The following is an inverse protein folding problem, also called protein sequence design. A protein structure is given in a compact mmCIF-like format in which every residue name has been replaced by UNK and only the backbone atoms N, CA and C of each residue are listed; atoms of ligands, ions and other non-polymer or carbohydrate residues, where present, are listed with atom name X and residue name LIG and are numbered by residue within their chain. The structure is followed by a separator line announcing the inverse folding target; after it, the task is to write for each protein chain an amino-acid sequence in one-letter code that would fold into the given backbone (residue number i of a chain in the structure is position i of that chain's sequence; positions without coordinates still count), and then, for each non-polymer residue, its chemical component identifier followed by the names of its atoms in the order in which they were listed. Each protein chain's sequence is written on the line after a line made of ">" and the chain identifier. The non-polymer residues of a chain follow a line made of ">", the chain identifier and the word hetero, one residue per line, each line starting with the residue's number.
data_IF_010526610039
#
_entry.id   IF_010526610039
#
_cell.length_a   1.000
_cell.length_b   1.000
_cell.length_c   1.000
_cell.angle_alpha   90.00
_cell.angle_beta   90.00
_cell.angle_gamma   90.00
#
_symmetry.space_group_name_H-M   'P 1'
#
loop_
_entity.id
_entity.type
_entity.pdbx_description
1 polymer ?
#
# COMPACT_ATOMS: atom_id res chain seq x y z
N UNK A 1 -48.86 -10.76 65.81
CA UNK A 1 -47.46 -11.19 65.20
C UNK A 1 -46.72 -10.25 64.03
N UNK A 2 -45.41 -9.96 64.46
CA UNK A 2 -44.30 -9.22 63.76
C UNK A 2 -43.87 -10.70 62.80
N UNK A 3 -42.93 -10.78 61.51
CA UNK A 3 -41.98 -9.43 61.47
C UNK A 3 -42.12 -9.53 60.01
N UNK A 4 -41.81 -8.64 59.23
CA UNK A 4 -41.48 -8.67 57.53
C UNK A 4 -39.93 -8.73 57.41
N UNK A 5 -39.66 -9.99 56.22
CA UNK A 5 -38.43 -9.81 55.90
C UNK A 5 -37.99 -10.02 54.13
N UNK A 6 -37.88 -9.05 53.42
CA UNK A 6 -37.10 -9.34 52.61
C UNK A 6 -36.64 -10.29 52.19
N UNK A 7 -36.96 -10.60 50.54
CA UNK A 7 -36.28 -11.68 49.82
C UNK A 7 -35.67 -11.11 48.56
N UNK A 8 -34.28 -11.00 48.60
CA UNK A 8 -33.56 -10.07 48.18
C UNK A 8 -34.00 -10.59 46.41
N UNK A 9 -34.43 -10.35 45.57
CA UNK A 9 -33.79 -10.36 43.90
C UNK A 9 -32.79 -9.42 43.58
N UNK A 10 -31.61 -10.53 44.10
CA UNK A 10 -30.04 -10.22 43.45
C UNK A 10 -30.06 -10.79 41.46
N UNK A 11 -30.64 -9.59 40.97
CA UNK A 11 -30.34 -10.01 39.16
C UNK A 11 -28.76 -9.23 39.28
N UNK A 12 -28.34 -10.68 39.13
CA UNK A 12 -26.97 -10.57 38.79
C UNK A 12 -27.14 -9.98 37.36
N UNK A 13 -26.69 -8.69 36.54
CA UNK A 13 -26.53 -7.96 36.14
C UNK A 13 -24.90 -8.63 35.19
N UNK A 14 -25.24 -9.65 34.66
CA UNK A 14 -23.83 -10.20 33.94
C UNK A 14 -23.64 -9.30 32.59
N UNK A 15 -23.05 -8.45 32.74
CA UNK A 15 -22.55 -7.57 31.68
C UNK A 15 -21.93 -8.24 30.72
N UNK A 16 -21.89 -8.62 29.56
CA UNK A 16 -21.70 -9.28 28.74
C UNK A 16 -20.47 -8.45 28.26
N UNK A 17 -19.26 -8.65 28.15
CA UNK A 17 -18.01 -8.31 27.55
C UNK A 17 -17.99 -8.23 26.57
N UNK A 18 -18.50 -7.87 25.23
CA UNK A 18 -18.66 -7.68 23.58
C UNK A 18 -17.16 -7.26 23.62
N UNK A 19 -16.42 -8.58 23.69
CA UNK A 19 -14.31 -8.74 22.89
C UNK A 19 -14.91 -8.29 21.52
N UNK A 20 -14.04 -7.15 20.87
CA UNK A 20 -14.68 -6.65 19.75
C UNK A 20 -13.48 -7.82 19.06
N UNK A 21 -14.32 -8.35 17.87
CA UNK A 21 -13.67 -9.01 16.90
C UNK A 21 -13.52 -8.32 15.55
N UNK A 22 -12.15 -7.17 15.37
CA UNK A 22 -11.93 -6.94 14.22
C UNK A 22 -11.44 -7.70 13.38
N UNK A 23 -11.81 -7.71 12.38
CA UNK A 23 -11.76 -8.67 11.49
C UNK A 23 -10.19 -8.31 10.45
N UNK A 24 -9.23 -8.69 10.93
CA UNK A 24 -7.80 -8.23 10.12
C UNK A 24 -7.76 -8.85 8.90
N UNK A 25 -8.34 -9.58 8.34
CA UNK A 25 -8.46 -10.35 6.72
C UNK A 25 -8.59 -9.21 5.91
N UNK A 26 -8.44 -7.95 5.89
CA UNK A 26 -8.14 -6.52 4.93
C UNK A 26 -7.26 -7.06 4.72
N UNK A 27 -7.25 -7.40 2.69
CA UNK A 27 -6.26 -6.41 1.85
C UNK A 27 -6.60 -5.82 1.29
N UNK A 28 -5.87 -4.88 0.95
CA UNK A 28 -5.94 -3.61 -0.50
C UNK A 28 -6.32 -4.21 -1.67
N UNK A 29 -6.92 -3.65 -2.46
CA UNK A 29 -7.79 -4.22 -3.90
C UNK A 29 -5.95 -4.46 -4.54
N UNK A 30 -5.29 -5.54 -4.69
CA UNK A 30 -4.13 -5.59 -5.57
C UNK A 30 -4.81 -5.23 -6.66
N UNK A 31 -4.08 -4.45 -7.36
CA UNK A 31 -3.89 -4.51 -9.40
C UNK A 31 -2.75 -5.31 -9.67
N UNK A 32 -2.71 -5.94 -10.38
CA UNK A 32 -1.37 -5.95 -11.05
C UNK A 32 -1.40 -5.11 -12.44
N UNK A 33 -0.05 -4.30 -12.84
CA UNK A 33 -0.29 -3.67 -14.02
C UNK A 33 1.45 -3.95 -14.71
N UNK A 34 0.51 -3.61 -16.48
CA UNK A 34 2.40 -3.74 -17.25
C UNK A 34 2.17 -2.47 -18.20
N UNK A 35 2.85 -1.89 -17.88
CA UNK A 35 3.17 -0.88 -18.45
C UNK A 35 4.43 -0.68 -19.52
N UNK A 36 4.26 0.00 -21.06
CA UNK A 36 3.05 0.22 -21.57
C UNK A 36 2.95 -0.89 -22.56
N UNK A 37 1.58 -0.83 -23.14
CA UNK A 37 1.00 -2.01 -23.36
C UNK A 37 1.60 -2.55 -24.88
N UNK A 38 1.45 -4.08 -24.46
CA UNK A 38 2.17 -4.95 -25.96
C UNK A 38 1.49 -4.42 -27.10
N UNK A 39 2.35 -4.40 -28.16
CA UNK A 39 2.69 -3.83 -29.60
C UNK A 39 2.16 -1.97 -29.70
N UNK A 40 2.45 -1.79 -29.09
CA UNK A 40 2.54 -0.06 -28.88
C UNK A 40 3.64 0.59 -28.83
N UNK A 41 4.03 1.66 -29.88
CA UNK A 41 5.03 2.25 -29.98
C UNK A 41 5.23 3.40 -28.77
N UNK A 42 6.28 3.26 -28.58
CA UNK A 42 6.33 4.29 -27.10
C UNK A 42 7.74 4.87 -27.15
N UNK A 43 7.83 6.66 -26.29
CA UNK A 43 9.02 7.28 -26.59
C UNK A 43 9.41 7.30 -25.03
N UNK A 44 10.94 6.51 -24.88
CA UNK A 44 11.03 7.57 -24.10
C UNK A 44 12.58 7.82 -23.50
N UNK A 45 12.83 8.94 -22.65
CA UNK A 45 13.11 10.36 -22.56
C UNK A 45 14.51 9.18 -21.54
N UNK A 46 16.35 9.41 -21.13
CA UNK A 46 16.77 9.10 -20.62
C UNK A 46 16.61 9.61 -19.10
N UNK A 47 16.57 8.18 -18.59
CA UNK A 47 15.88 8.29 -16.76
C UNK A 47 14.61 7.98 -16.95
N UNK A 48 13.74 7.92 -17.71
CA UNK A 48 12.55 7.52 -17.97
C UNK A 48 12.29 6.07 -18.01
N UNK A 49 11.32 5.35 -18.08
CA UNK A 49 10.86 3.86 -17.76
C UNK A 49 10.35 3.57 -18.98
N UNK A 50 11.07 3.24 -19.64
CA UNK A 50 10.64 1.92 -21.07
C UNK A 50 9.91 0.92 -21.05
N UNK A 51 9.49 0.06 -19.75
CA UNK A 51 8.77 -0.97 -19.25
C UNK A 51 8.70 -0.51 -17.35
N UNK A 52 7.68 -1.20 -17.26
CA UNK A 52 7.52 -0.85 -16.10
C UNK A 52 6.11 -1.66 -15.77
N UNK A 53 6.43 -3.12 -14.71
CA UNK A 53 5.20 -3.98 -14.47
C UNK A 53 5.33 -4.51 -13.02
N UNK A 54 4.37 -4.38 -12.55
CA UNK A 54 4.58 -4.75 -11.16
C UNK A 54 2.62 -4.83 -10.47
N UNK A 55 2.45 -5.04 -8.94
CA UNK A 55 1.33 -5.15 -8.48
C UNK A 55 1.11 -3.44 -7.48
N UNK A 56 0.15 -2.87 -8.07
CA UNK A 56 -0.36 -1.93 -7.17
C UNK A 56 -1.60 -2.08 -6.13
N UNK A 57 -1.15 -2.20 -4.74
CA UNK A 57 -2.22 -2.53 -3.64
C UNK A 57 -3.12 -0.85 -3.45
N UNK A 58 -3.91 -0.59 -3.28
CA UNK A 58 -5.08 0.35 -2.88
C UNK A 58 -5.61 -0.40 -2.15
N UNK A 59 -5.34 1.04 -0.99
CA UNK A 59 -6.08 0.61 0.69
C UNK A 59 -6.20 1.67 1.38
N UNK A 60 -7.18 1.74 2.07
CA UNK A 60 -7.37 3.21 2.81
C UNK A 60 -6.58 3.66 3.69
N UNK A 61 -5.99 4.75 3.87
CA UNK A 61 -5.85 5.00 4.99
C UNK A 61 -6.41 6.61 5.73
N UNK A 62 -6.23 6.50 6.74
CA UNK A 62 -6.67 7.03 8.18
C UNK A 62 -5.47 8.37 7.94
N UNK A 63 -5.74 9.40 7.50
CA UNK A 63 -4.43 10.66 7.42
C UNK A 63 -5.11 11.80 8.66
N UNK A 64 -4.36 12.29 9.55
CA UNK A 64 -4.37 13.07 10.24
C UNK A 64 -3.07 14.39 9.95
N UNK A 65 -3.25 15.64 9.92
CA UNK A 65 -3.29 16.42 9.27
C UNK A 65 -2.09 17.39 10.77
N UNK A 66 -2.39 17.01 12.09
CA UNK A 66 -1.87 17.32 13.01
C UNK A 66 -1.84 16.49 14.64
N UNK A 67 -1.03 16.10 15.24
CA UNK A 67 -0.99 15.48 16.67
C UNK A 67 -2.32 16.29 17.12
N UNK A 68 -2.78 14.97 17.41
CA UNK A 68 -3.68 14.75 18.93
C UNK A 68 -3.28 14.55 19.92
N UNK A 69 -3.45 15.59 20.82
CA UNK A 69 -2.68 15.41 22.49
C UNK A 69 -4.30 15.13 23.11
N UNK A 70 -4.06 14.02 23.66
CA UNK A 70 -5.37 13.23 23.77
C UNK A 70 -5.13 12.53 26.06
N UNK A 71 -6.14 12.95 26.21
CA UNK A 71 -6.27 12.54 27.88
C UNK A 71 -5.18 11.34 28.31
N UNK A 72 -5.62 10.32 27.35
CA UNK A 72 -4.95 9.38 27.25
C UNK A 72 -4.59 8.71 26.30
N UNK A 73 -4.35 8.68 25.20
CA UNK A 73 -3.69 8.83 24.33
C UNK A 73 -3.45 10.01 23.13
N UNK A 74 -1.92 10.02 23.10
CA UNK A 74 -1.40 10.47 21.90
C UNK A 74 -0.82 10.15 20.73
N UNK A 75 -1.78 10.81 19.51
CA UNK A 75 -2.14 10.05 18.05
C UNK A 75 -1.13 11.31 17.27
N UNK A 76 0.00 10.68 16.70
CA UNK A 76 0.79 11.87 15.81
C UNK A 76 0.13 11.86 14.54
N UNK A 77 0.53 12.96 13.92
CA UNK A 77 0.00 13.53 12.42
C UNK A 77 0.74 12.14 11.80
N UNK A 78 0.14 11.65 10.40
CA UNK A 78 0.41 11.00 9.94
C UNK A 78 -0.90 10.13 8.92
N UNK A 79 -0.61 9.14 8.08
CA UNK A 79 -0.90 8.42 7.47
C UNK A 79 -1.08 6.98 8.36
N UNK A 80 -2.28 6.13 8.52
CA UNK A 80 -2.45 5.07 9.27
C UNK A 80 -3.44 3.93 7.86
N UNK A 81 -2.25 3.10 7.83
CA UNK A 81 -2.79 2.33 6.93
C UNK A 81 -4.22 1.03 7.90
N UNK A 82 -5.35 0.61 6.82
CA UNK A 82 -6.39 0.26 6.74
C UNK A 82 -5.91 -1.51 7.59
N UNK A 83 -6.56 -1.93 8.53
CA UNK A 83 -5.96 -3.01 8.88
C UNK A 83 -6.94 -4.16 9.00
N UNK A 84 -8.18 -3.66 8.98
CA UNK A 84 -9.39 -4.44 9.13
C UNK A 84 -10.80 -3.69 8.99
N UNK A 85 -11.44 -4.32 9.48
CA UNK A 85 -13.21 -4.02 9.45
C UNK A 85 -13.79 -4.55 10.62
N UNK A 86 -14.81 -3.76 11.55
CA UNK A 86 -16.18 -4.26 12.08
C UNK A 86 -17.02 -3.88 11.63
N UNK A 87 -18.49 -4.76 11.51
CA UNK A 87 -19.44 -3.88 10.90
C UNK A 87 -19.43 -2.74 10.15
N UNK A 88 -18.37 -3.02 9.01
CA UNK A 88 -18.30 -2.63 8.21
C UNK A 88 -17.99 -1.10 8.24
N UNK A 89 -17.43 -0.82 9.36
CA UNK A 89 -16.71 0.19 9.45
C UNK A 89 -14.80 0.08 9.49
N UNK A 90 -13.81 0.75 8.74
CA UNK A 90 -12.84 0.74 8.84
C UNK A 90 -12.24 0.56 9.52
N UNK A 91 -10.89 -0.23 10.62
CA UNK A 91 -10.07 0.11 11.24
C UNK A 91 -8.44 0.12 10.88
N UNK A 92 -7.74 1.15 11.37
CA UNK A 92 -6.15 1.26 10.96
C UNK A 92 -5.52 1.23 12.04
N UNK A 93 -3.85 1.16 11.59
CA UNK A 93 -2.85 0.26 12.28
C UNK A 93 -2.78 1.75 13.39
N UNK A 94 -1.73 1.49 14.38
CA UNK A 94 -1.50 2.20 15.78
C UNK A 94 -0.23 2.78 15.23
N UNK A 95 0.41 2.66 13.73
CA UNK A 95 1.50 3.54 13.96
C UNK A 95 1.25 3.97 12.39
N UNK A 96 1.79 5.15 12.37
CA UNK A 96 1.61 5.54 10.86
C UNK A 96 3.06 5.16 9.96
N UNK A 97 2.64 5.79 8.55
CA UNK A 97 3.90 5.28 7.76
C UNK A 97 5.32 6.00 8.05
N UNK A 98 5.03 6.61 8.77
CA UNK A 98 6.63 7.36 9.29
C UNK A 98 7.46 6.37 10.03
N UNK A 99 6.25 5.34 10.72
CA UNK A 99 6.95 4.43 12.01
C UNK A 99 6.77 5.49 13.05
N UNK A 100 5.77 6.03 13.70
CA UNK A 100 4.98 6.81 14.55
C UNK A 100 4.48 5.90 15.04
N UNK A 101 4.21 5.42 16.27
CA UNK A 101 3.13 4.86 17.19
C UNK A 101 2.02 6.03 17.87
N UNK A 102 0.86 5.47 17.94
CA UNK A 102 0.16 6.20 19.09
C UNK A 102 0.60 5.65 20.36
N UNK A 103 0.78 6.59 21.24
CA UNK A 103 1.19 6.79 22.87
C UNK A 103 0.63 7.01 23.57
N UNK A 104 1.00 6.49 24.66
CA UNK A 104 -0.22 6.21 25.61
C UNK A 104 1.35 5.66 27.12
N UNK A 105 0.71 5.65 28.24
CA UNK A 105 0.98 5.33 29.52
C UNK A 105 1.02 3.91 29.76
N UNK A 106 1.38 3.26 30.08
CA UNK A 106 1.58 1.80 30.47
C UNK A 106 1.51 1.48 31.84
N UNK A 107 0.46 0.57 31.67
CA UNK A 107 0.11 0.41 33.46
C UNK A 107 -0.82 0.85 33.78
N UNK A 108 -1.15 2.38 33.24
CA UNK A 108 -2.43 3.19 33.86
C UNK A 108 -3.31 3.14 32.53
N UNK A 109 -2.76 3.10 31.02
CA UNK A 109 -3.77 2.97 30.17
C UNK A 109 -4.02 1.37 29.60
N UNK A 110 -4.77 1.48 28.71
CA UNK A 110 -4.88 0.07 27.94
C UNK A 110 -4.23 0.27 26.41
N UNK A 111 -3.43 -0.83 26.34
CA UNK A 111 -2.49 -0.67 24.62
C UNK A 111 -3.59 -0.54 23.88
N UNK A 112 -3.39 0.48 22.96
CA UNK A 112 -3.88 0.64 21.28
C UNK A 112 -3.77 -0.61 20.53
N UNK A 113 -4.42 -0.74 19.75
CA UNK A 113 -4.32 -2.08 18.70
C UNK A 113 -5.05 -1.57 17.76
N UNK A 114 -6.27 -0.71 17.68
CA UNK A 114 -6.21 0.03 16.28
C UNK A 114 -6.83 1.24 16.36
N UNK A 115 -6.92 1.98 15.47
CA UNK A 115 -7.94 3.65 15.19
C UNK A 115 -8.84 3.20 14.17
N UNK A 116 -9.92 3.98 14.75
CA UNK A 116 -11.33 3.73 13.96
C UNK A 116 -12.14 5.39 13.86
N UNK A 117 -12.81 5.27 12.92
CA UNK A 117 -13.61 6.80 13.09
C UNK A 117 -14.97 6.68 13.39
N UNK A 118 -15.34 7.20 14.21
CA UNK A 118 -16.91 7.30 14.75
C UNK A 118 -17.77 8.44 13.68
N UNK A 119 -17.26 9.60 13.22
CA UNK A 119 -17.71 10.74 12.81
C UNK A 119 -17.04 10.92 11.36
N UNK A 120 -16.85 12.40 10.67
CA UNK A 120 -15.91 12.53 9.95
C UNK A 120 -14.90 13.30 10.49
N UNK A 121 -14.86 14.03 11.62
CA UNK A 121 -14.01 14.66 12.53
C UNK A 121 -13.82 13.78 13.87
N UNK A 122 -13.56 12.74 14.10
CA UNK A 122 -14.01 12.07 15.48
C UNK A 122 -12.71 10.60 15.10
N UNK A 123 -11.85 10.52 15.59
CA UNK A 123 -10.60 9.49 15.71
C UNK A 123 -11.47 9.42 17.26
N UNK A 124 -11.21 7.69 17.03
CA UNK A 124 -11.22 6.71 18.31
C UNK A 124 -10.51 5.58 18.18
N UNK A 125 -10.02 5.25 19.35
CA UNK A 125 -8.61 4.37 19.76
C UNK A 125 -9.48 3.32 20.27
N UNK A 126 -9.23 2.43 19.84
CA UNK A 126 -9.48 0.80 19.93
C UNK A 126 -8.17 0.42 20.88
N UNK A 127 -8.62 -0.10 21.88
CA UNK A 127 -7.91 -1.34 22.81
C UNK A 127 -7.93 -2.15 23.02
N UNK A 128 -7.18 -2.74 23.58
CA UNK A 128 -7.43 -4.23 24.06
C UNK A 128 -8.54 -4.79 24.78
N UNK A 129 -8.82 -3.64 25.29
CA UNK A 129 -10.28 -4.36 26.20
C UNK A 129 -11.76 -3.64 25.77
N UNK A 130 -11.30 -2.44 24.89
CA UNK A 130 -12.50 -1.24 24.77
C UNK A 130 -12.37 -0.97 23.37
N UNK A 131 -13.56 -1.13 22.48
CA UNK A 131 -13.67 -1.13 21.23
C UNK A 131 -13.86 0.78 20.74
N UNK A 132 -13.69 1.59 22.21
CA UNK A 132 -13.76 2.69 21.91
C UNK A 132 -13.18 3.58 23.34
N UNK A 133 -12.34 3.09 23.69
CA UNK A 133 -11.45 3.45 24.91
C UNK A 133 -11.55 5.02 25.29
N UNK A 134 -11.21 5.96 24.17
CA UNK A 134 -10.93 7.32 24.22
C UNK A 134 -11.45 7.74 22.70
N UNK A 135 -12.40 8.59 21.93
CA UNK A 135 -12.49 9.05 20.97
C UNK A 135 -12.04 10.64 21.10
N UNK A 136 -11.40 11.20 20.10
CA UNK A 136 -10.68 12.73 19.51
C UNK A 136 -11.70 13.30 18.78
N UNK A 137 -11.63 14.72 18.95
CA UNK A 137 -11.71 15.53 17.63
C UNK A 137 -11.02 15.84 16.91
N UNK A 138 -10.27 15.45 15.55
CA UNK A 138 -9.25 16.00 14.70
C UNK A 138 -9.33 15.84 13.63
N UNK A 139 -9.00 17.06 12.41
CA UNK A 139 -8.82 17.07 11.40
C UNK A 139 -8.11 15.90 10.86
N UNK A 140 -9.12 15.42 9.72
CA UNK A 140 -8.73 13.89 9.17
C UNK A 140 -8.92 13.50 8.01
N UNK A 141 -9.00 13.07 6.90
CA UNK A 141 -9.44 12.57 6.13
C UNK A 141 -9.30 10.58 6.05
N UNK A 142 -10.59 10.70 5.22
CA UNK A 142 -10.36 8.65 5.21
C UNK A 142 -10.13 8.61 3.53
N UNK A 143 -8.90 8.31 2.85
CA UNK A 143 -8.29 8.24 1.35
C UNK A 143 -8.17 7.43 1.26
N UNK A 144 -8.57 6.69 -0.25
CA UNK A 144 -7.85 5.02 -1.11
C UNK A 144 -6.64 5.64 -1.46
N UNK A 145 -5.71 5.47 -1.08
CA UNK A 145 -4.03 5.79 -1.53
C UNK A 145 -3.69 4.29 -2.33
N UNK A 146 -3.69 4.50 -3.37
CA UNK A 146 -2.69 3.21 -4.20
C UNK A 146 -1.32 3.64 -3.60
N UNK A 147 -0.82 2.73 -3.05
CA UNK A 147 0.51 2.27 -2.60
C UNK A 147 1.66 2.63 -3.78
N UNK A 148 1.90 3.59 -4.80
CA UNK A 148 2.58 3.57 -5.14
C UNK A 148 3.96 3.93 -4.15
N UNK A 149 4.75 3.05 -3.75
CA UNK A 149 6.10 3.60 -3.32
C UNK A 149 6.37 2.39 -2.19
N UNK A 150 7.51 1.84 -2.61
CA UNK A 150 8.64 0.95 -1.68
C UNK A 150 7.82 -0.61 -1.13
N UNK A 151 6.65 -0.65 -1.18
CA UNK A 151 5.90 -1.90 -0.55
C UNK A 151 5.30 -3.12 -1.54
N UNK A 152 5.59 -2.68 -2.81
CA UNK A 152 5.00 -4.02 -3.61
C UNK A 152 5.90 -4.23 -4.80
N UNK A 153 5.95 -5.29 -5.34
CA UNK A 153 6.63 -6.14 -6.41
C UNK A 153 6.53 -5.19 -7.51
N UNK A 154 8.04 -4.95 -7.83
CA UNK A 154 7.66 -3.65 -9.31
C UNK A 154 9.11 -4.17 -10.19
N UNK A 155 9.07 -3.85 -11.10
CA UNK A 155 9.81 -4.13 -12.58
C UNK A 155 9.96 -3.24 -13.19
N UNK A 156 11.65 -2.90 -13.51
CA UNK A 156 11.40 -1.33 -13.93
C UNK A 156 12.74 -1.54 -15.13
N UNK A 157 12.59 -1.61 -16.57
CA UNK A 157 13.54 -0.73 -17.32
C UNK A 157 13.94 0.66 -17.99
N UNK A 158 14.74 1.01 -17.08
CA UNK A 158 15.08 2.20 -17.46
C UNK A 158 15.98 2.61 -18.66
N UNK A 159 15.97 3.87 -19.58
CA UNK A 159 16.74 4.24 -20.55
C UNK A 159 17.85 4.80 -20.46
N UNK A 160 19.18 4.39 -20.11
CA UNK A 160 20.46 5.36 -19.60
C UNK A 160 20.87 5.90 -20.81
N UNK A 161 20.93 6.26 -21.90
CA UNK A 161 21.04 6.77 -22.89
C UNK A 161 21.47 5.63 -24.14
N UNK A 162 22.62 5.80 -25.14
CA UNK A 162 23.20 5.28 -25.81
C UNK A 162 24.67 5.96 -26.68
N UNK A 163 25.66 4.87 -26.52
CA UNK A 163 27.04 5.80 -27.32
C UNK A 163 27.55 4.88 -28.66
N UNK A 164 27.23 5.56 -29.74
CA UNK A 164 27.34 4.77 -30.54
C UNK A 164 26.36 3.89 -31.08
N UNK A 165 26.47 2.78 -31.38
CA UNK A 165 25.56 1.74 -31.57
C UNK A 165 25.15 0.99 -30.39
N UNK A 166 25.67 1.96 -29.15
CA UNK A 166 25.53 0.57 -27.94
C UNK A 166 24.89 1.40 -26.82
N UNK A 167 23.41 0.52 -26.60
CA UNK A 167 21.90 1.38 -25.85
C UNK A 167 22.85 0.60 -24.20
N UNK A 168 22.50 1.84 -23.51
CA UNK A 168 22.57 1.65 -21.78
C UNK A 168 21.14 1.47 -21.26
N UNK A 169 20.95 0.20 -20.30
CA UNK A 169 19.62 0.44 -19.48
C UNK A 169 20.31 -0.09 -18.83
N UNK A 170 19.02 0.75 -17.65
CA UNK A 170 18.88 0.19 -16.12
C UNK A 170 17.69 -0.80 -15.82
N UNK A 171 17.67 -1.81 -15.32
CA UNK A 171 16.67 -2.41 -14.54
C UNK A 171 16.94 -2.57 -13.01
N UNK A 172 15.43 -2.06 -12.61
CA UNK A 172 15.70 -2.00 -11.22
C UNK A 172 14.14 -2.83 -11.00
N UNK A 173 14.37 -3.95 -9.45
CA UNK A 173 13.42 -4.44 -8.93
C UNK A 173 13.26 -4.15 -7.44
N UNK A 174 11.74 -4.16 -6.80
CA UNK A 174 11.48 -4.17 -5.91
C UNK A 174 10.94 -5.41 -5.19
N UNK A 175 11.22 -5.48 -3.64
CA UNK A 175 10.34 -7.12 -3.45
C UNK A 175 10.21 -6.67 -1.76
N UNK A 176 9.11 -6.90 -1.23
CA UNK A 176 8.59 -6.35 0.41
C UNK A 176 9.29 -6.16 1.35
N UNK A 177 9.36 -4.44 1.59
CA UNK A 177 9.12 -4.63 2.88
C UNK A 177 10.38 -4.12 3.97
N UNK A 178 11.43 -4.94 3.11
CA UNK A 178 12.26 -4.06 4.25
C UNK A 178 13.61 -3.93 3.44
N UNK A 179 14.55 -2.12 3.65
CA UNK A 179 15.29 -1.34 3.18
C UNK A 179 16.38 -2.53 2.56
N UNK A 180 16.15 -3.16 1.62
CA UNK A 180 17.11 -3.71 0.62
C UNK A 180 17.39 -2.99 -0.58
N UNK A 181 17.95 -2.28 -0.95
CA UNK A 181 18.78 -1.55 -2.02
C UNK A 181 18.03 -2.28 -3.43
N UNK A 182 17.02 -1.45 -4.13
CA UNK A 182 16.74 -1.85 -5.32
C UNK A 182 17.60 -2.61 -6.19
N UNK A 183 17.22 -4.34 -6.53
CA UNK A 183 18.43 -4.65 -7.32
C UNK A 183 18.60 -3.90 -8.63
N UNK A 184 19.77 -2.93 -8.96
CA UNK A 184 19.88 -2.58 -9.40
C UNK A 184 20.90 -3.08 -10.62
N UNK A 185 20.79 -3.29 -11.75
CA UNK A 185 21.89 -3.65 -12.94
C UNK A 185 21.76 -2.71 -14.06
N UNK A 186 22.88 -2.58 -14.48
CA UNK A 186 22.94 -1.92 -15.73
C UNK A 186 23.57 -2.76 -17.01
N UNK A 187 23.29 -2.48 -18.06
CA UNK A 187 23.69 -3.85 -19.02
C UNK A 187 23.64 -2.56 -20.41
N UNK A 188 24.69 -3.23 -21.34
CA UNK A 188 24.66 -2.46 -22.50
C UNK A 188 24.43 -3.79 -23.36
N UNK A 189 23.88 -3.07 -24.78
CA UNK A 189 23.25 -4.09 -25.89
C UNK A 189 23.85 -3.10 -27.07
N UNK A 190 24.56 -3.95 -27.97
CA UNK A 190 24.80 -3.59 -28.94
C UNK A 190 23.98 -3.56 -30.25
N UNK A 191 23.38 -2.71 -30.94
CA UNK A 191 22.54 -2.18 -32.18
C UNK A 191 23.05 -2.80 -33.22
N UNK A 192 24.52 -3.24 -33.43
CA UNK A 192 24.79 -3.85 -34.69
C UNK A 192 24.09 -5.31 -34.62
N UNK A 193 24.15 -5.92 -33.71
CA UNK A 193 24.52 -7.51 -33.60
C UNK A 193 22.20 -7.25 -33.39
N UNK A 194 21.77 -6.44 -33.19
CA UNK A 194 20.18 -6.88 -32.61
C UNK A 194 19.67 -5.76 -32.55
N UNK A 195 18.66 -5.52 -33.31
CA UNK A 195 17.28 -4.46 -32.45
C UNK A 195 16.32 -5.01 -31.37
N UNK A 196 16.78 -6.21 -30.89
CA UNK A 196 15.91 -6.89 -30.12
C UNK A 196 16.54 -6.56 -28.68
N UNK A 197 16.30 -5.96 -27.74
CA UNK A 197 16.41 -5.44 -26.77
C UNK A 197 15.86 -7.04 -25.79
N UNK A 198 16.21 -7.62 -24.92
CA UNK A 198 15.86 -8.98 -24.06
C UNK A 198 16.37 -8.69 -22.54
N UNK A 199 15.84 -8.58 -21.53
CA UNK A 199 16.09 -8.81 -20.39
C UNK A 199 14.89 -9.21 -19.41
N UNK A 200 15.50 -10.26 -18.42
CA UNK A 200 14.56 -10.59 -17.34
C UNK A 200 13.03 -11.07 -18.13
N UNK A 201 12.90 -11.94 -19.32
CA UNK A 201 12.07 -11.81 -20.33
C UNK A 201 11.50 -11.29 -20.53
N UNK A 202 11.10 -9.45 -20.50
CA UNK A 202 11.11 -9.05 -21.20
C UNK A 202 11.89 -8.82 -22.54
N UNK A 203 10.60 -8.57 -23.48
CA UNK A 203 10.99 -8.02 -24.95
C UNK A 203 10.55 -6.77 -25.67
N UNK A 204 11.61 -5.98 -26.54
CA UNK A 204 11.44 -4.74 -27.00
C UNK A 204 12.38 -4.87 -28.29
N UNK A 205 11.35 -4.19 -29.12
CA UNK A 205 11.92 -3.93 -30.41
C UNK A 205 12.51 -2.61 -30.63
N UNK A 206 13.47 -1.91 -30.32
CA UNK A 206 14.08 -0.84 -30.61
C UNK A 206 13.83 -0.24 -32.31
N UNK A 207 13.36 0.85 -32.46
CA UNK A 207 12.55 1.64 -33.87
C UNK A 207 13.57 3.00 -34.24
N UNK A 208 14.44 3.38 -32.89
CA UNK A 208 14.78 4.97 -33.14
C UNK A 208 15.44 5.05 -31.86
N UNK A 209 16.63 5.42 -31.91
CA UNK A 209 17.32 5.92 -30.52
C UNK A 209 18.76 6.97 -30.89
N UNK A 210 19.01 7.87 -29.75
CA UNK A 210 19.84 8.41 -29.46
C UNK A 210 20.45 8.72 -28.24
N UNK A 211 21.47 9.53 -27.68
CA UNK A 211 22.04 9.51 -26.36
C UNK A 211 21.05 10.36 -25.54
N UNK A 212 19.49 10.57 -25.78
CA UNK A 212 18.28 11.71 -25.06
C UNK A 212 17.38 10.74 -25.25
N UNK A 213 17.13 9.93 -25.87
CA UNK A 213 15.65 9.26 -26.18
C UNK A 213 15.59 7.96 -26.79
N UNK A 214 14.87 7.03 -26.39
CA UNK A 214 14.50 5.74 -27.48
C UNK A 214 13.29 5.76 -27.77
N UNK A 215 13.26 5.38 -28.71
CA UNK A 215 11.69 4.98 -29.72
C UNK A 215 11.59 3.47 -29.71
N UNK A 216 10.24 2.71 -28.96
CA UNK A 216 10.59 1.25 -28.99
C UNK A 216 9.03 0.63 -29.19
N UNK A 217 8.75 -0.72 -29.32
CA UNK A 217 7.77 -1.11 -29.19
C UNK A 217 7.83 -2.36 -28.70
N UNK A 218 6.83 -2.46 -27.63
CA UNK A 218 6.98 -3.65 -26.27
C UNK A 218 6.15 -4.83 -27.36
N UNK A 219 6.87 -5.83 -27.34
CA UNK A 219 6.82 -7.29 -27.60
C UNK A 219 6.85 -8.32 -26.42
N UNK A 220 7.08 -8.03 -25.54
CA UNK A 220 6.90 -9.00 -24.29
C UNK A 220 7.25 -7.89 -22.58
N UNK A 221 5.99 -8.35 -21.69
CA UNK A 221 6.74 -7.97 -20.26
C UNK A 221 7.68 -8.98 -20.00
N UNK A 222 8.05 -8.41 -18.62
CA UNK A 222 9.08 -9.72 -17.48
C UNK A 222 8.05 -10.64 -17.48
N UNK A 223 6.99 -10.64 -17.19
CA UNK A 223 6.24 -12.19 -16.88
C UNK A 223 4.31 -11.66 -17.47
N UNK A 224 4.16 -13.10 -17.88
CA UNK A 224 3.01 -13.04 -18.18
C UNK A 224 1.60 -13.37 -17.78
N UNK A 225 2.27 -13.33 -15.98
CA UNK A 225 0.89 -13.41 -15.09
C UNK A 225 0.52 -11.81 -14.50
N UNK A 226 1.08 -10.83 -15.42
CA UNK A 226 0.63 -9.56 -15.06
C UNK A 226 0.01 -8.82 -16.16
N UNK A 227 0.06 -8.90 -17.24
CA UNK A 227 -0.37 -8.49 -18.30
C UNK A 227 -1.68 -8.96 -18.48
N UNK A 228 -2.43 -7.92 -18.81
CA UNK A 228 -3.85 -8.13 -19.77
C UNK A 228 -3.94 -8.87 -20.51
N UNK A 229 -4.38 -10.53 -20.30
CA UNK A 229 -4.39 -11.23 -21.69
C UNK A 229 -5.49 -10.35 -22.34
N UNK A 230 -5.61 -9.30 -23.40
CA UNK A 230 -6.48 -9.39 -24.28
C UNK A 230 -7.03 -10.57 -25.12
N UNK A 231 -7.78 -11.05 -24.36
CA UNK A 231 -9.14 -12.38 -24.57
C UNK A 231 -9.34 -11.53 -25.79
N UNK A 232 -9.19 -12.16 -26.88
CA UNK A 232 -9.51 -11.83 -28.51
C UNK A 232 -10.96 -11.74 -28.43
N UNK A 233 -11.74 -10.76 -28.51
CA UNK A 233 -13.62 -11.00 -29.09
C UNK A 233 -13.49 -11.79 -30.16
N UNK A 234 -13.80 -13.42 -29.49
CA UNK A 234 -14.60 -14.15 -30.38
C UNK A 234 -15.95 -13.53 -31.03
N UNK A 235 -15.94 -13.55 -32.50
CA UNK A 235 -16.93 -12.68 -33.30
C UNK A 235 -17.75 -14.45 -32.91
#
# INVERSE_FOLDING_TARGET
>A
MKIAKLLSLFVLLSAVSACSSINYNYSGKTELFSEPAINEVQEASVGDYMLNQGRRVTTEFLTLSHLIDGVAYDIPPGSYIRIGDYKGNPYFSTTNTKGQSVVYLPGFIDPPIALHTKKDNEVCVTSVSYQSASCYDGQMRVEELSARDNQSVQQTLIYSGSVGKKINISYREFNDGLARDAFTNDVEYDMGESNIIGYKGARIEVLDYDNRTIKFKVLKHFRDDFSYEIKPKTK
#
